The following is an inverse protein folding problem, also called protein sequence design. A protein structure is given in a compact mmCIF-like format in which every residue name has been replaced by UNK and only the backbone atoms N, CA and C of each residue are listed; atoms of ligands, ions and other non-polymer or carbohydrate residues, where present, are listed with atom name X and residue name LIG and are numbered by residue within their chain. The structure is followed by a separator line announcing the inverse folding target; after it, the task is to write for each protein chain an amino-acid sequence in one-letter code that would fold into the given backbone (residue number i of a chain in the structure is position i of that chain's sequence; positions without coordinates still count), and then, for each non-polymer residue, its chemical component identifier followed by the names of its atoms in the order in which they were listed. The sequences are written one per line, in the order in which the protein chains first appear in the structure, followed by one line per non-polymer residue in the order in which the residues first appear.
data_IF_871859792174
#
_entry.id   IF_871859792174
#
_cell.length_a   1.000
_cell.length_b   1.000
_cell.length_c   1.000
_cell.angle_alpha   90.00
_cell.angle_beta   90.00
_cell.angle_gamma   90.00
#
_symmetry.space_group_name_H-M   'P 1'
#
loop_
_entity.id
_entity.type
_entity.pdbx_description
1 polymer ?
#
# COMPACT_ATOMS: atom_id res chain seq x y z
N UNK A 1 -19.31 28.55 -14.67
CA UNK A 1 -18.57 27.37 -15.28
C UNK A 1 -19.42 25.71 -14.58
N UNK A 2 -19.82 25.59 -15.72
CA UNK A 2 -20.55 24.20 -15.07
C UNK A 2 -19.58 22.98 -14.97
N UNK A 3 -20.51 22.07 -14.29
CA UNK A 3 -19.40 21.40 -13.52
C UNK A 3 -18.91 20.39 -14.75
N UNK A 4 -17.69 20.18 -14.50
CA UNK A 4 -17.08 18.85 -15.55
C UNK A 4 -17.94 17.56 -15.25
N UNK A 5 -18.23 17.60 -16.53
CA UNK A 5 -19.16 15.42 -16.35
C UNK A 5 -18.34 14.86 -15.64
N UNK A 6 -18.54 13.99 -14.90
CA UNK A 6 -17.62 12.86 -14.03
C UNK A 6 -16.72 11.57 -14.94
N UNK A 7 -17.21 12.00 -16.23
CA UNK A 7 -16.70 10.85 -17.27
C UNK A 7 -15.53 11.72 -17.75
N UNK A 8 -15.45 13.01 -18.05
CA UNK A 8 -14.44 14.17 -18.39
C UNK A 8 -13.07 14.49 -16.92
N UNK A 9 -13.64 14.28 -15.68
CA UNK A 9 -12.83 14.25 -14.66
C UNK A 9 -11.94 12.60 -15.06
N UNK A 10 -12.32 11.66 -14.97
CA UNK A 10 -12.14 10.20 -15.16
C UNK A 10 -11.21 10.20 -16.63
N UNK A 11 -11.28 10.73 -17.74
CA UNK A 11 -10.82 10.94 -18.96
C UNK A 11 -9.44 11.89 -18.65
N UNK A 12 -9.70 13.30 -18.19
CA UNK A 12 -8.51 13.60 -17.69
C UNK A 12 -7.39 12.96 -16.24
N UNK A 13 -7.38 12.39 -15.43
CA UNK A 13 -7.11 11.30 -14.52
C UNK A 13 -6.54 10.53 -14.92
N UNK A 14 -7.30 9.34 -16.33
CA UNK A 14 -6.75 8.68 -17.15
C UNK A 14 -5.62 8.70 -17.95
N UNK A 15 -5.80 10.29 -18.46
CA UNK A 15 -4.13 10.69 -19.15
C UNK A 15 -3.49 11.27 -18.68
N UNK A 16 -3.59 11.56 -17.18
CA UNK A 16 -2.78 12.36 -16.56
C UNK A 16 -1.92 10.92 -15.79
N UNK A 17 -2.23 9.80 -15.95
CA UNK A 17 -1.16 9.20 -15.40
C UNK A 17 0.10 9.27 -15.10
N UNK A 18 1.23 9.41 -14.36
CA UNK A 18 2.07 9.55 -14.74
C UNK A 18 2.79 8.84 -15.90
N UNK A 19 4.30 9.06 -16.13
CA UNK A 19 4.55 8.40 -17.01
C UNK A 19 5.57 7.81 -16.30
N UNK A 20 5.86 7.69 -14.81
CA UNK A 20 6.59 6.72 -13.41
C UNK A 20 6.54 5.14 -14.15
N UNK A 21 5.70 4.54 -14.60
CA UNK A 21 5.40 3.28 -15.47
C UNK A 21 6.81 3.36 -16.40
N UNK A 22 7.18 4.38 -17.23
CA UNK A 22 8.19 4.40 -17.78
C UNK A 22 9.79 3.89 -17.32
N UNK A 23 9.93 4.59 -15.97
CA UNK A 23 11.34 4.49 -15.19
C UNK A 23 11.60 3.63 -14.30
N UNK A 24 10.23 2.84 -14.33
CA UNK A 24 10.40 1.78 -12.99
C UNK A 24 11.85 1.31 -13.22
N UNK A 25 13.20 1.18 -12.23
CA UNK A 25 13.49 -0.04 -11.99
C UNK A 25 13.14 -1.08 -11.63
N UNK A 26 13.85 -2.57 -11.89
CA UNK A 26 13.26 -3.95 -11.82
C UNK A 26 12.61 -4.23 -10.48
N UNK A 27 12.51 -3.24 -9.59
CA UNK A 27 11.15 -3.23 -8.27
C UNK A 27 10.71 -2.04 -8.00
N UNK A 28 9.32 -1.67 -7.96
CA UNK A 28 9.29 -0.79 -7.49
C UNK A 28 9.02 -0.95 -6.15
N UNK A 29 8.83 0.08 -5.15
CA UNK A 29 8.83 -0.16 -3.66
C UNK A 29 8.00 -0.68 -2.89
N UNK A 30 6.61 -0.90 -3.88
CA UNK A 30 5.77 -2.04 -3.48
C UNK A 30 6.14 -3.38 -3.27
N UNK A 31 6.54 -3.91 -4.59
CA UNK A 31 7.19 -5.04 -5.00
C UNK A 31 7.85 -5.16 -4.05
N UNK A 32 8.92 -4.54 -3.59
CA UNK A 32 10.00 -4.78 -2.56
C UNK A 32 9.31 -4.75 -1.17
N UNK A 33 8.24 -4.04 -0.55
CA UNK A 33 7.65 -4.67 0.24
C UNK A 33 7.84 -5.48 1.01
N UNK A 34 6.46 -6.01 -0.78
CA UNK A 34 6.12 -7.69 -0.44
C UNK A 34 6.94 -8.47 -0.18
N UNK A 35 7.96 -8.03 -1.17
CA UNK A 35 9.30 -9.78 -0.99
C UNK A 35 9.89 -10.06 -0.05
N UNK A 36 9.84 -8.56 1.11
CA UNK A 36 10.20 -8.12 2.33
C UNK A 36 9.17 -9.31 3.44
N UNK A 37 8.06 -8.91 3.03
CA UNK A 37 7.02 -9.12 3.87
C UNK A 37 7.11 -10.49 3.93
N UNK A 38 7.16 -11.34 3.19
CA UNK A 38 7.19 -12.92 2.69
C UNK A 38 8.95 -13.29 3.17
N UNK A 39 9.48 -12.29 3.26
CA UNK A 39 10.96 -12.90 4.19
C UNK A 39 10.82 -12.77 5.44
N UNK A 40 10.14 -11.65 6.04
CA UNK A 40 9.63 -11.77 6.90
C UNK A 40 9.09 -12.79 8.29
N UNK A 41 7.53 -13.27 7.30
CA UNK A 41 7.13 -14.15 7.83
C UNK A 41 7.60 -15.51 8.00
N UNK A 42 8.72 -15.80 6.99
CA UNK A 42 9.44 -17.16 6.84
C UNK A 42 10.20 -17.04 7.85
N UNK A 43 11.14 -15.83 8.48
CA UNK A 43 11.96 -15.65 9.62
C UNK A 43 10.90 -15.87 10.92
N UNK A 44 9.97 -15.38 11.10
CA UNK A 44 9.43 -15.15 11.85
C UNK A 44 8.37 -16.71 12.56
N UNK A 45 8.33 -17.79 11.91
CA UNK A 45 8.17 -18.68 12.09
C UNK A 45 6.70 -19.34 11.11
N UNK A 46 6.34 -18.57 10.31
CA UNK A 46 5.79 -18.78 9.33
C UNK A 46 5.73 -19.42 7.59
N UNK A 47 7.06 -19.88 7.55
CA UNK A 47 7.42 -20.79 6.69
C UNK A 47 6.79 -21.28 5.37
N UNK A 48 5.49 -22.26 5.86
CA UNK A 48 4.40 -22.90 5.17
C UNK A 48 3.59 -21.81 4.33
N UNK A 49 3.22 -20.93 5.29
CA UNK A 49 2.50 -18.67 4.76
C UNK A 49 3.31 -18.69 3.65
N UNK A 50 4.78 -18.41 4.07
CA UNK A 50 5.64 -17.53 3.01
C UNK A 50 6.07 -18.28 1.83
N UNK A 51 5.99 -19.48 1.48
CA UNK A 51 5.80 -20.58 1.16
C UNK A 51 4.99 -20.53 -0.45
N UNK A 52 3.97 -20.29 0.25
CA UNK A 52 2.47 -20.24 -0.15
C UNK A 52 2.57 -18.66 -1.10
N UNK A 53 2.76 -18.13 -0.17
CA UNK A 53 2.85 -16.13 -1.09
C UNK A 53 3.78 -16.59 -1.96
N UNK A 54 4.82 -16.77 -1.44
CA UNK A 54 5.90 -16.63 -2.56
C UNK A 54 5.42 -17.40 -4.19
N UNK A 55 4.40 -18.17 -4.04
CA UNK A 55 4.30 -18.91 -5.21
C UNK A 55 3.12 -17.96 -5.97
N UNK A 56 2.63 -17.16 -5.28
CA UNK A 56 1.46 -16.10 -6.14
C UNK A 56 2.42 -14.51 -5.65
N UNK A 57 3.53 -14.54 -5.56
CA UNK A 57 4.54 -13.18 -5.54
C UNK A 57 3.86 -12.11 -6.78
N UNK A 58 4.14 -12.73 -8.27
CA UNK A 58 3.65 -11.86 -9.13
C UNK A 58 2.32 -11.45 -9.60
N UNK A 59 1.39 -12.32 -9.37
CA UNK A 59 0.35 -12.42 -9.23
C UNK A 59 -0.06 -11.05 -7.76
N UNK A 60 0.17 -11.20 -6.98
CA UNK A 60 0.09 -9.98 -5.82
C UNK A 60 0.24 -8.72 -6.59
N UNK A 61 2.07 -8.92 -7.16
CA UNK A 61 2.15 -8.16 -7.63
C UNK A 61 1.72 -7.15 -9.01
N UNK A 62 0.72 -7.81 -9.66
CA UNK A 62 0.19 -7.39 -10.41
C UNK A 62 -1.01 -6.68 -10.03
N UNK A 63 -1.59 -7.42 -8.69
CA UNK A 63 -2.99 -6.42 -8.01
C UNK A 63 -1.99 -5.21 -7.46
N UNK A 64 -0.83 -5.07 -7.14
CA UNK A 64 -0.30 -3.61 -6.85
C UNK A 64 -0.54 -2.78 -8.04
N UNK A 65 0.24 -2.70 -8.58
CA UNK A 65 0.44 -2.66 -10.08
C UNK A 65 -1.14 -2.28 -10.47
N UNK A 66 -2.07 -2.75 -10.30
CA UNK A 66 -3.29 -2.43 -11.03
C UNK A 66 -4.32 -1.19 -9.62
N UNK A 67 -3.91 -1.35 -8.46
CA UNK A 67 -4.48 -0.51 -7.54
C UNK A 67 -3.70 0.96 -8.07
N UNK A 68 -2.87 0.99 -8.90
CA UNK A 68 -1.84 2.45 -9.11
C UNK A 68 -2.72 3.19 -10.74
N UNK A 69 -3.49 2.61 -11.22
CA UNK A 69 -3.90 2.71 -12.51
C UNK A 69 -4.84 3.56 -12.36
N UNK A 70 -4.66 4.83 -13.50
CA UNK A 70 -5.96 5.34 -13.60
C UNK A 70 -6.48 6.19 -12.32
N UNK A 71 -7.75 6.40 -12.03
CA UNK A 71 -8.75 6.83 -11.52
C UNK A 71 -9.07 6.03 -9.78
N UNK A 72 -7.95 5.47 -9.95
CA UNK A 72 -7.87 4.70 -8.73
C UNK A 72 -7.22 4.77 -7.79
N UNK A 73 -5.84 5.81 -8.05
CA UNK A 73 -5.28 6.15 -7.16
C UNK A 73 -5.75 7.56 -6.39
N UNK A 74 -7.07 8.22 -6.64
CA UNK A 74 -8.07 9.01 -5.67
C UNK A 74 -7.96 8.43 -4.71
N UNK A 75 -8.41 7.12 -4.58
CA UNK A 75 -8.55 6.29 -3.03
C UNK A 75 -7.86 5.94 -2.60
N UNK A 76 -6.04 5.94 -2.33
CA UNK A 76 -5.38 5.65 -2.02
C UNK A 76 -5.30 6.55 -0.94
N UNK A 77 -6.26 8.02 -0.21
CA UNK A 77 -6.05 8.66 0.79
C UNK A 77 -6.56 8.39 1.94
N UNK A 78 -6.33 8.22 3.24
CA UNK A 78 -7.35 8.29 4.37
C UNK A 78 -6.68 9.10 5.71
N UNK A 79 -7.37 10.39 5.93
CA UNK A 79 -6.96 11.17 7.38
C UNK A 79 -7.27 9.58 8.49
N UNK A 80 -6.96 9.33 9.14
CA UNK A 80 -6.31 8.55 10.13
C UNK A 80 -7.60 9.06 11.45
N UNK A 81 -7.93 10.24 11.59
CA UNK A 81 -9.09 11.06 12.89
C UNK A 81 -10.24 10.99 12.21
N UNK A 82 -10.32 11.68 11.04
CA UNK A 82 -11.66 12.07 10.21
C UNK A 82 -12.27 10.85 9.21
N UNK A 83 -11.45 9.65 9.04
CA UNK A 83 -11.67 8.70 8.04
C UNK A 83 -12.13 9.10 6.94
N UNK A 84 -12.05 10.39 5.94
CA UNK A 84 -12.62 10.54 5.06
C UNK A 84 -10.96 10.67 3.82
N UNK A 85 -11.32 10.16 2.93
CA UNK A 85 -10.24 10.15 1.40
C UNK A 85 -10.47 11.32 0.81
N UNK A 86 -10.27 11.42 -0.70
CA UNK A 86 -10.47 12.78 -1.57
C UNK A 86 -11.40 12.56 -2.03
N UNK A 87 -12.48 13.37 -1.55
CA UNK A 87 -14.03 13.45 -2.48
C UNK A 87 -14.03 13.69 -3.58
N UNK A 88 -14.69 13.27 -4.27
CA UNK A 88 -15.96 12.42 -4.04
C UNK A 88 -15.83 10.78 -3.86
N UNK A 89 -14.46 10.10 -3.89
CA UNK A 89 -13.73 8.90 -4.05
C UNK A 89 -13.99 8.02 -2.62
N UNK A 90 -13.80 6.95 -2.69
CA UNK A 90 -13.81 6.03 -1.34
C UNK A 90 -12.22 6.21 -0.27
N UNK A 91 -12.65 6.44 0.82
CA UNK A 91 -11.29 6.35 1.32
C UNK A 91 -10.86 5.23 0.95
N UNK A 92 -9.05 4.93 1.45
CA UNK A 92 -8.21 4.07 1.54
C UNK A 92 -8.66 2.77 2.04
N UNK A 93 -9.20 3.31 3.51
CA UNK A 93 -9.22 2.15 4.73
C UNK A 93 -10.49 1.31 4.18
N UNK A 94 -11.78 2.13 3.90
CA UNK A 94 -12.78 1.52 3.19
C UNK A 94 -12.83 0.56 1.87
N UNK A 95 -11.88 0.87 1.00
CA UNK A 95 -11.44 0.20 0.09
C UNK A 95 -10.84 -0.79 -0.01
N UNK A 96 -9.86 -0.57 0.94
CA UNK A 96 -9.17 -1.91 1.60
C UNK A 96 -9.91 -3.12 1.87
N UNK A 97 -10.90 -2.43 2.67
CA UNK A 97 -11.68 -3.76 3.21
C UNK A 97 -12.60 -4.72 2.24
N UNK A 98 -12.93 -3.49 1.19
CA UNK A 98 -14.08 -3.93 -0.23
C UNK A 98 -13.17 -5.27 -0.88
N UNK A 99 -11.79 -4.56 -0.90
CA UNK A 99 -10.74 -5.30 -1.80
C UNK A 99 -10.52 -6.86 -1.25
N UNK A 100 -10.31 -6.69 0.30
CA UNK A 100 -9.16 -7.51 1.16
C UNK A 100 -11.14 -8.99 0.89
N UNK A 101 -12.50 -8.81 1.68
CA UNK A 101 -13.84 -9.24 1.30
C UNK A 101 -13.37 -9.54 -0.22
N UNK A 102 -13.81 -9.08 -1.07
CA UNK A 102 -13.57 -9.80 -2.34
C UNK A 102 -12.30 -10.31 -2.70
N UNK A 103 -11.74 -10.52 -1.97
CA UNK A 103 -9.93 -11.82 -2.07
C UNK A 103 -10.93 -13.05 -1.35
N UNK A 104 -11.09 -12.72 -0.24
CA UNK A 104 -11.74 -13.96 0.42
C UNK A 104 -13.10 -14.55 -0.17
N UNK A 105 -13.81 -13.83 -0.63
CA UNK A 105 -14.91 -14.47 -1.50
C UNK A 105 -14.43 -15.34 -2.68
N UNK A 106 -13.37 -14.57 -3.42
CA UNK A 106 -12.60 -15.38 -4.89
C UNK A 106 -11.76 -16.80 -4.13
N UNK A 107 -11.23 -16.60 -3.29
CA UNK A 107 -10.57 -17.83 -2.09
C UNK A 107 -11.61 -18.57 -2.02
N UNK A 108 -12.94 -18.86 -1.77
CA UNK A 108 -14.07 -19.27 -1.56
C UNK A 108 -14.39 -20.35 -2.35
N UNK A 109 -14.49 -19.40 -3.57
CA UNK A 109 -15.15 -19.43 -4.99
C UNK A 109 -13.46 -20.79 -5.85
N UNK A 110 -12.43 -21.04 -5.27
CA UNK A 110 -11.68 -21.75 -5.33
C UNK A 110 -10.87 -21.08 -7.09
N UNK A 111 -11.14 -19.41 -7.28
CA UNK A 111 -10.16 -18.59 -7.84
C UNK A 111 -9.55 -17.97 -6.90
N UNK A 112 -8.04 -18.87 -7.05
CA UNK A 112 -6.74 -18.58 -6.19
C UNK A 112 -5.87 -17.19 -6.39
N UNK A 113 -6.05 -17.52 -8.12
CA UNK A 113 -5.48 -16.43 -8.59
C UNK A 113 -6.06 -14.58 -9.06
N UNK A 114 -7.40 -14.94 -8.70
CA UNK A 114 -8.07 -13.66 -8.25
C UNK A 114 -7.92 -13.00 -7.23
N UNK A 115 -7.94 -13.91 -5.90
CA UNK A 115 -7.74 -14.02 -4.89
C UNK A 115 -6.56 -13.09 -4.24
N UNK A 116 -5.28 -13.76 -4.82
CA UNK A 116 -4.21 -13.13 -4.69
C UNK A 116 -3.93 -11.73 -5.43
N UNK A 117 -4.21 -11.89 -6.57
CA UNK A 117 -4.41 -10.76 -7.44
C UNK A 117 -5.16 -8.95 -6.80
N UNK A 118 -6.35 -9.63 -6.01
CA UNK A 118 -7.15 -8.82 -5.08
C UNK A 118 -6.65 -8.35 -3.54
N UNK A 119 -5.83 -9.97 -3.00
CA UNK A 119 -5.01 -8.95 -2.05
C UNK A 119 -3.59 -8.36 -1.80
N UNK A 120 -3.43 -8.08 -3.21
CA UNK A 120 -2.20 -7.46 -3.74
C UNK A 120 -2.44 -5.87 -3.85
N UNK A 121 -3.36 -5.68 -4.38
CA UNK A 121 -4.80 -4.67 -4.27
C UNK A 121 -4.88 -4.00 -3.08
N UNK A 122 -5.46 -4.78 -2.18
CA UNK A 122 -5.73 -4.40 -0.84
C UNK A 122 -4.45 -4.24 -0.09
N UNK A 123 -3.70 -4.89 0.19
CA UNK A 123 -1.99 -4.99 0.24
C UNK A 123 -1.19 -3.34 0.29
N UNK A 124 -1.56 -3.02 -1.07
CA UNK A 124 -1.48 -1.32 -1.84
C UNK A 124 -1.42 -0.57 -0.91
N UNK A 125 -3.03 -0.22 -0.87
CA UNK A 125 -3.10 0.38 0.00
C UNK A 125 -3.19 0.68 1.86
N UNK A 126 -2.28 -0.95 2.17
CA UNK A 126 -1.75 -0.63 3.50
C UNK A 126 -0.40 0.17 3.52
N UNK A 127 0.49 -0.20 2.56
CA UNK A 127 1.59 0.34 1.93
C UNK A 127 1.83 1.79 1.93
N UNK A 128 0.25 2.56 0.77
CA UNK A 128 0.36 3.79 0.67
C UNK A 128 0.33 4.34 1.92
N UNK A 129 -0.53 3.93 2.82
CA UNK A 129 -0.93 4.43 4.33
C UNK A 129 0.81 4.60 5.11
N UNK A 130 1.52 4.16 4.76
CA UNK A 130 3.13 4.42 5.21
C UNK A 130 3.50 5.73 4.86
N UNK A 131 3.08 6.28 3.76
CA UNK A 131 3.42 7.79 2.83
C UNK A 131 2.73 8.75 3.74
N UNK A 132 3.46 9.82 4.37
CA UNK A 132 2.68 10.57 4.98
C UNK A 132 2.00 11.31 4.01
N UNK A 133 2.00 11.43 3.19
CA UNK A 133 1.41 12.01 1.90
C UNK A 133 -0.23 11.72 1.71
N UNK A 134 -0.62 10.65 1.65
CA UNK A 134 -1.58 9.88 1.58
C UNK A 134 -2.36 9.99 3.20
N UNK A 135 -1.96 9.94 4.00
CA UNK A 135 -2.64 10.28 5.33
C UNK A 135 -3.23 11.67 5.70
N UNK A 136 -2.23 12.25 5.03
CA UNK A 136 -2.62 13.72 5.11
C UNK A 136 -3.57 14.17 4.25
N UNK A 137 -3.57 13.57 2.95
CA UNK A 137 -4.62 13.48 2.02
C UNK A 137 -4.08 14.73 1.23
N UNK A 138 -2.22 14.40 0.72
CA UNK A 138 -2.13 15.66 0.29
C UNK A 138 -1.46 14.99 -1.12
N UNK A 139 -1.94 15.52 -2.23
CA UNK A 139 -1.78 14.74 -3.39
C UNK A 139 -0.23 15.81 -4.40
N UNK A 140 0.10 16.84 -3.99
CA UNK A 140 1.52 17.46 -4.24
C UNK A 140 2.68 17.48 -3.19
N UNK A 141 2.89 18.61 -3.08
CA UNK A 141 3.66 19.16 -2.24
C UNK A 141 5.14 18.03 -1.46
N UNK A 142 5.75 18.06 -2.65
CA UNK A 142 6.64 16.90 -2.64
C UNK A 142 6.59 15.51 -2.81
N UNK A 143 5.46 15.13 -2.97
CA UNK A 143 4.83 13.29 -2.31
C UNK A 143 6.00 12.73 -3.50
N UNK A 144 5.53 12.75 -5.45
CA UNK A 144 6.63 12.23 -6.08
C UNK A 144 8.01 12.28 -5.91
N UNK A 145 8.43 13.37 -5.49
CA UNK A 145 10.01 13.56 -5.15
C UNK A 145 10.24 12.65 -3.84
N UNK A 146 9.24 12.44 -3.15
CA UNK A 146 9.80 11.44 -1.79
C UNK A 146 9.53 10.36 -1.85
N UNK A 147 8.77 9.58 -2.70
CA UNK A 147 8.54 8.29 -3.39
C UNK A 147 9.81 7.83 -4.67
N UNK A 148 10.14 8.78 -5.13
CA UNK A 148 10.85 8.67 -5.92
C UNK A 148 12.33 8.30 -5.00
N UNK A 149 12.51 8.98 -4.20
CA UNK A 149 13.94 9.27 -3.39
C UNK A 149 13.87 7.79 -2.64
N UNK A 150 12.58 7.58 -2.03
CA UNK A 150 12.67 6.28 -1.32
C UNK A 150 12.66 5.09 -2.39
N UNK A 151 12.18 5.05 -3.41
CA UNK A 151 12.41 4.01 -4.85
C UNK A 151 14.04 3.53 -4.60
N UNK A 152 14.71 5.16 -4.92
CA UNK A 152 16.06 5.23 -4.98
C UNK A 152 16.90 4.58 -4.02
N UNK A 153 16.11 4.17 -2.78
CA UNK A 153 16.93 3.63 -1.19
C UNK A 153 16.10 2.58 -0.75
N UNK A 154 15.23 2.14 -0.91
CA UNK A 154 14.77 1.16 -0.09
C UNK A 154 15.40 0.28 -0.10
N UNK A 155 16.48 -0.64 -0.39
CA UNK A 155 17.37 -1.34 -0.05
C UNK A 155 18.16 -1.14 1.47
N UNK A 156 18.45 -0.31 1.21
CA UNK A 156 19.01 0.55 2.84
C UNK A 156 18.42 0.69 4.31
N UNK A 157 17.05 0.05 3.85
CA UNK A 157 16.01 0.14 5.01
C UNK A 157 15.09 -1.41 4.82
N UNK A 158 15.98 -2.26 4.51
CA UNK A 158 15.33 -3.73 4.75
C UNK A 158 14.99 -4.31 6.18
N UNK A 159 13.77 -4.90 5.81
CA UNK A 159 13.90 -5.86 7.42
C UNK A 159 13.74 -7.20 6.90
N UNK A 160 13.60 -8.06 8.30
CA UNK A 160 13.90 -9.01 7.81
C UNK A 160 13.00 -10.20 8.87
N UNK A 161 12.70 -9.81 10.36
CA UNK A 161 11.69 -10.29 11.02
C UNK A 161 11.19 -9.37 11.89
N UNK A 162 10.43 -9.67 13.11
CA UNK A 162 9.68 -9.18 13.71
C UNK A 162 7.91 -8.52 13.07
N UNK A 163 7.12 -9.17 12.00
CA UNK A 163 6.46 -8.62 11.80
C UNK A 163 5.26 -8.18 13.02
N UNK A 164 4.42 -6.96 12.30
CA UNK A 164 3.45 -7.09 13.47
C UNK A 164 2.13 -7.28 12.46
N UNK A 165 1.63 -8.65 13.49
CA UNK A 165 0.58 -9.32 12.93
C UNK A 165 -1.13 -9.02 13.46
N UNK A 166 -0.78 -8.40 14.92
CA UNK A 166 -1.90 -8.25 15.76
C UNK A 166 -2.40 -6.88 15.98
N UNK A 167 -2.94 -6.34 15.12
CA UNK A 167 -3.57 -4.77 14.77
C UNK A 167 -5.22 -4.86 15.13
N UNK A 168 -5.40 -5.73 14.34
CA UNK A 168 -6.87 -5.35 14.03
C UNK A 168 -7.67 -7.08 13.76
N UNK A 169 -8.54 -6.84 13.69
CA UNK A 169 -9.64 -7.97 12.92
C UNK A 169 -10.42 -7.54 11.69
N UNK A 170 -10.35 -6.10 11.93
CA UNK A 170 -10.70 -5.48 10.51
C UNK A 170 -9.50 -4.96 9.42
N UNK A 171 -10.23 -5.03 8.16
CA UNK A 171 -8.81 -5.03 6.89
C UNK A 171 -8.64 -3.26 7.05
N UNK A 172 -9.36 -2.39 7.31
CA UNK A 172 -9.19 -1.23 7.21
C UNK A 172 -9.33 -0.70 8.40
N UNK A 173 -8.92 -1.21 9.95
CA UNK A 173 -7.55 -0.95 10.64
C UNK A 173 -6.61 -0.91 10.08
N UNK A 174 -6.18 -1.81 9.64
CA UNK A 174 -4.59 -1.87 9.17
C UNK A 174 -4.23 -0.26 8.35
N UNK A 175 -4.95 -0.18 7.32
CA UNK A 175 -4.69 0.85 6.50
C UNK A 175 -4.90 2.37 7.80
N UNK A 176 -5.35 2.19 9.09
CA UNK A 176 -5.80 3.68 9.68
C UNK A 176 -4.29 3.17 10.74
N UNK A 177 -4.07 2.21 11.40
CA UNK A 177 -2.88 2.03 11.69
C UNK A 177 -1.24 2.64 11.13
N UNK A 178 -1.05 2.27 10.05
CA UNK A 178 -0.49 2.51 9.27
C UNK A 178 -0.29 4.48 8.90
N UNK A 179 -1.58 4.87 8.63
CA UNK A 179 -1.88 6.29 8.65
C UNK A 179 -1.24 6.98 9.65
N UNK A 180 -1.97 6.66 11.07
CA UNK A 180 -1.79 6.76 12.49
C UNK A 180 -0.61 7.22 12.59
N UNK A 181 0.41 6.58 12.35
CA UNK A 181 2.08 6.47 12.19
C UNK A 181 2.38 7.66 11.19
N UNK A 182 2.29 7.23 10.03
CA UNK A 182 2.55 8.39 9.07
C UNK A 182 2.26 9.50 8.94
N UNK A 183 1.44 10.26 9.91
CA UNK A 183 0.55 11.32 9.93
C UNK A 183 1.40 12.04 10.79
N UNK A 184 2.42 12.50 11.20
CA UNK A 184 3.24 13.14 12.34
C UNK A 184 4.77 12.85 11.29
N UNK A 185 4.88 12.08 10.58
CA UNK A 185 6.16 12.40 9.89
C UNK A 185 5.79 13.45 8.23
N UNK A 186 5.01 13.92 8.70
CA UNK A 186 4.55 14.67 6.71
C UNK A 186 5.40 15.83 6.75
N UNK A 187 5.97 16.59 7.83
CA UNK A 187 7.00 17.96 7.61
C UNK A 187 7.79 17.09 7.13
N UNK A 188 8.50 16.22 8.00
CA UNK A 188 9.62 15.49 7.08
C UNK A 188 10.14 15.24 5.72
N UNK A 189 8.86 15.25 4.97
CA UNK A 189 8.81 14.84 3.63
C UNK A 189 7.90 15.44 3.28
N UNK A 190 7.52 16.34 3.04
CA UNK A 190 6.51 17.80 2.12
C UNK A 190 7.93 18.41 1.11
N UNK A 191 7.29 19.34 0.62
CA UNK A 191 8.44 20.00 -0.36
C UNK A 191 9.55 20.87 0.08
N UNK A 192 9.43 20.64 1.18
CA UNK A 192 10.65 21.50 2.37
C UNK A 192 11.29 20.42 2.65
N UNK A 193 11.13 19.35 2.93
CA UNK A 193 12.09 18.24 3.60
C UNK A 193 13.56 17.77 2.26
N UNK A 194 14.13 17.97 3.17
CA UNK A 194 15.81 17.48 3.01
C UNK A 194 16.10 16.09 3.16
N UNK A 195 17.06 15.73 2.09
CA UNK A 195 17.48 14.46 2.03
C UNK A 195 17.35 13.73 3.59
N UNK A 196 18.35 14.03 4.44
CA UNK A 196 18.47 13.80 5.70
C UNK A 196 16.96 13.52 6.31
N UNK A 197 16.18 13.97 6.31
CA UNK A 197 14.87 14.06 7.32
C UNK A 197 14.00 13.10 5.92
N UNK A 198 14.24 12.85 5.01
CA UNK A 198 13.79 11.81 4.12
C UNK A 198 14.20 10.30 4.82
N UNK A 199 15.67 10.74 4.50
CA UNK A 199 15.94 9.28 5.37
C UNK A 199 15.19 9.09 6.87
N UNK A 200 15.31 9.99 7.71
CA UNK A 200 14.51 9.63 8.60
C UNK A 200 13.08 8.74 8.79
N UNK A 201 12.59 10.17 8.28
CA UNK A 201 10.98 9.18 7.79
C UNK A 201 11.10 7.94 7.29
N UNK A 202 11.86 7.74 6.58
CA UNK A 202 12.38 6.47 6.09
C UNK A 202 12.48 5.01 7.11
N UNK A 203 13.53 5.97 7.44
CA UNK A 203 13.66 4.37 8.44
C UNK A 203 12.81 3.81 9.71
N UNK A 204 11.48 4.70 9.86
CA UNK A 204 10.55 4.36 10.19
C UNK A 204 9.59 3.83 9.40
N UNK A 205 8.86 4.52 8.05
CA UNK A 205 7.85 4.10 8.00
C UNK A 205 7.96 3.09 6.78
N UNK A 206 9.43 2.71 5.95
CA UNK A 206 9.55 2.02 5.25
C UNK A 206 9.49 0.27 6.10
N UNK A 207 10.40 0.33 7.09
CA UNK A 207 10.22 -0.82 8.02
C UNK A 207 8.70 -0.89 8.59
N UNK A 208 7.93 -0.28 9.28
CA UNK A 208 6.42 0.06 9.21
C UNK A 208 5.65 -0.89 8.11
N UNK A 209 6.16 -0.41 7.20
CA UNK A 209 5.39 -0.89 5.56
C UNK A 209 5.65 -2.40 5.46
N UNK A 210 6.56 -3.21 5.34
CA UNK A 210 7.24 -4.01 5.35
C UNK A 210 6.59 -4.81 6.86
N UNK A 211 6.23 -5.09 7.50
CA UNK A 211 6.09 -5.56 8.98
C UNK A 211 4.76 -5.67 8.98
N UNK A 212 4.07 -4.60 9.19
CA UNK A 212 2.36 -4.59 8.61
C UNK A 212 2.16 -5.13 7.54
N UNK A 213 2.67 -5.27 6.74
CA UNK A 213 2.66 -6.12 5.11
C UNK A 213 2.58 -7.37 5.62
N UNK A 214 3.28 -7.77 6.10
CA UNK A 214 4.06 -9.19 6.73
C UNK A 214 2.39 -9.56 7.83
N UNK A 215 1.64 -8.81 8.31
CA UNK A 215 0.91 -9.33 9.39
C UNK A 215 -0.31 -9.09 8.24
N UNK A 216 -0.79 -8.23 7.40
CA UNK A 216 -1.88 -8.31 6.74
C UNK A 216 -2.11 -9.38 6.09
N UNK A 217 -1.24 -10.00 5.33
CA UNK A 217 -0.82 -11.39 4.40
C UNK A 217 -1.09 -12.38 5.12
N UNK A 218 -0.35 -12.25 6.65
CA UNK A 218 -0.96 -13.51 7.44
C UNK A 218 -2.35 -13.59 7.94
N UNK A 219 -2.79 -12.14 7.95
CA UNK A 219 -4.36 -11.85 8.62
C UNK A 219 -5.21 -12.65 7.29
N UNK A 220 -4.92 -11.95 6.06
CA UNK A 220 -5.28 -13.12 4.94
C UNK A 220 -5.74 -14.38 4.68
N UNK A 221 -4.50 -15.22 5.32
CA UNK A 221 -4.47 -16.41 5.31
C UNK A 221 -5.40 -17.31 6.28
N UNK A 222 -5.01 -16.39 7.71
CA UNK A 222 -5.83 -17.08 8.47
C UNK A 222 -7.46 -16.85 8.39
N UNK A 223 -8.08 -16.10 8.02
CA UNK A 223 -9.44 -16.08 7.58
C UNK A 223 -9.78 -16.64 6.18
N UNK A 224 -8.68 -17.26 5.40
CA UNK A 224 -8.65 -18.65 4.65
C UNK A 224 -8.85 -19.53 4.75
N UNK A 225 -8.45 -19.83 6.12
CA UNK A 225 -8.04 -21.06 7.05
C UNK A 225 -6.69 -21.74 5.99
N UNK A 226 -5.73 -21.02 6.47
CA UNK A 226 -4.44 -21.40 5.26
C UNK A 226 -3.29 -21.05 6.54
#
# INVERSE_FOLDING_TARGET
MGPLSWNAAKILLAAGTPIHLLVAGRWDTHSFINCQAIKIMGCDGFSAQAALLKRYLDTIDQGVKWADKGWKCCAHYCDPFDKNGLKPWPDAASECRNLFERALFKWKQGNKGKAFFLLGAAAHLVQDLCVPHHARRVAFAGHQIYEKWVQGHHDEFAVSENGIYNITDDPAGWVLHNAKIAWDYFPYVSQTGSKTSYRMATSILLPLAQRTSAGFFLYFLNKANL
#
